data_IF_355958650893
#
_entry.id   IF_355958650893
#
_cell.length_a   1.000
_cell.length_b   1.000
_cell.length_c   1.000
_cell.angle_alpha   90.00
_cell.angle_beta   90.00
_cell.angle_gamma   90.00
#
_symmetry.space_group_name_H-M   'P 1'
#
loop_
_entity.id
_entity.type
_entity.pdbx_description
1 polymer ?
#
# COMPACT_ATOMS: atom_id res chain seq x y z
N UNK A 1 -16.64 21.72 -3.36
CA UNK A 1 -14.78 21.51 -3.09
C UNK A 1 -14.24 20.51 -4.13
N UNK A 2 -13.30 20.54 -4.84
CA UNK A 2 -12.21 19.82 -5.80
C UNK A 2 -12.25 18.54 -4.61
N UNK A 3 -12.41 17.26 -5.86
CA UNK A 3 -12.60 16.21 -4.74
C UNK A 3 -11.40 15.29 -5.51
N UNK A 4 -10.63 14.34 -4.82
CA UNK A 4 -9.74 13.57 -5.34
C UNK A 4 -9.69 11.90 -5.32
N UNK A 5 -9.06 11.36 -6.28
CA UNK A 5 -8.63 9.57 -5.32
C UNK A 5 -7.45 9.54 -6.15
N UNK A 6 -6.83 8.45 -5.54
CA UNK A 6 -5.36 7.77 -5.82
C UNK A 6 -5.99 5.96 -6.07
N UNK A 7 -4.67 5.64 -6.84
CA UNK A 7 -5.00 4.06 -6.96
C UNK A 7 -3.43 3.44 -6.82
N UNK A 8 -3.41 2.38 -6.28
CA UNK A 8 -1.97 1.53 -5.93
C UNK A 8 -2.42 0.06 -5.96
N UNK A 9 -1.37 -0.53 -6.15
CA UNK A 9 -1.40 -2.32 -6.23
C UNK A 9 -0.19 -2.48 -4.89
N UNK A 10 -0.66 -3.39 -3.96
CA UNK A 10 0.24 -4.03 -2.79
C UNK A 10 0.71 -5.23 -3.87
N UNK A 11 1.59 -6.12 -2.68
CA UNK A 11 2.09 -7.26 -2.71
C UNK A 11 2.70 -7.35 -4.43
N UNK A 12 3.01 -6.59 -4.74
CA UNK A 12 4.11 -6.29 -5.83
C UNK A 12 5.82 -6.99 -6.09
N UNK A 13 5.64 -8.21 -6.76
CA UNK A 13 6.87 -8.68 -7.29
C UNK A 13 6.93 -9.64 -8.39
N UNK A 14 5.67 -10.38 -9.32
CA UNK A 14 5.84 -11.17 -9.74
C UNK A 14 5.95 -10.61 -11.54
N UNK A 15 5.50 -9.37 -11.80
CA UNK A 15 5.85 -8.79 -12.96
C UNK A 15 7.07 -8.45 -13.22
N UNK A 16 8.11 -8.09 -11.80
CA UNK A 16 9.35 -7.68 -12.39
C UNK A 16 10.10 -9.09 -12.52
N UNK A 17 9.69 -9.77 -11.66
CA UNK A 17 10.12 -11.18 -12.26
C UNK A 17 10.14 -12.04 -13.80
N UNK A 18 9.20 -11.71 -14.18
CA UNK A 18 8.14 -12.44 -15.44
C UNK A 18 9.19 -11.22 -16.11
N UNK A 19 9.18 -9.89 -16.32
CA UNK A 19 9.71 -9.31 -17.55
C UNK A 19 11.30 -9.39 -17.38
N UNK A 20 11.97 -9.87 -16.06
CA UNK A 20 13.38 -10.58 -15.84
C UNK A 20 13.04 -12.17 -16.42
N UNK A 21 12.20 -12.80 -16.70
CA UNK A 21 12.13 -13.94 -17.21
C UNK A 21 12.10 -14.33 -18.45
N UNK A 22 10.99 -13.38 -19.24
CA UNK A 22 10.24 -13.01 -20.61
C UNK A 22 11.14 -12.35 -21.38
N UNK A 23 11.60 -11.34 -20.92
CA UNK A 23 12.31 -10.70 -21.43
C UNK A 23 11.98 -10.12 -23.23
N UNK A 24 10.42 -9.11 -22.78
CA UNK A 24 10.02 -8.70 -23.79
C UNK A 24 10.60 -7.73 -24.44
N UNK A 25 10.43 -7.12 -25.59
CA UNK A 25 10.75 -6.02 -26.09
C UNK A 25 10.21 -4.50 -25.37
N UNK A 26 8.70 -4.66 -25.11
CA UNK A 26 8.48 -3.38 -23.96
C UNK A 26 8.12 -3.92 -22.69
N UNK A 27 8.18 -3.74 -21.78
CA UNK A 27 7.73 -3.60 -20.28
C UNK A 27 6.16 -3.86 -20.36
N UNK A 28 5.46 -3.43 -21.42
CA UNK A 28 3.94 -3.79 -21.70
C UNK A 28 3.56 -4.53 -23.03
N UNK A 29 4.48 -5.24 -23.09
CA UNK A 29 3.99 -6.93 -23.29
C UNK A 29 3.80 -7.49 -22.44
N UNK A 30 3.96 -7.36 -21.31
CA UNK A 30 3.83 -7.60 -19.96
C UNK A 30 2.28 -7.89 -19.73
N UNK A 31 1.47 -8.70 -19.72
CA UNK A 31 -0.27 -8.51 -19.40
C UNK A 31 -0.62 -7.83 -18.30
N UNK A 32 0.37 -7.62 -17.07
CA UNK A 32 -0.17 -7.23 -15.96
C UNK A 32 -0.17 -5.23 -16.30
N UNK A 33 1.25 -4.79 -16.81
CA UNK A 33 1.78 -3.60 -17.19
C UNK A 33 0.39 -3.57 -18.43
N UNK A 34 0.60 -4.17 -19.38
CA UNK A 34 -0.22 -3.67 -20.03
C UNK A 34 -2.00 -3.33 -19.82
N UNK A 35 -2.60 -4.05 -19.05
CA UNK A 35 -3.88 -3.46 -18.43
C UNK A 35 -3.99 -2.35 -17.57
N UNK A 36 -2.59 -2.05 -16.82
CA UNK A 36 -2.69 -0.49 -16.44
C UNK A 36 -2.44 0.70 -17.60
N UNK A 37 -1.33 0.41 -18.67
CA UNK A 37 -1.34 1.31 -19.61
C UNK A 37 -2.39 1.48 -20.09
N UNK A 38 -3.45 0.60 -20.51
CA UNK A 38 -4.56 0.37 -21.18
C UNK A 38 -5.91 1.78 -20.34
N UNK A 39 -5.69 0.93 -19.08
CA UNK A 39 -6.74 2.07 -17.72
C UNK A 39 -5.55 3.71 -17.79
N UNK A 40 -4.35 3.44 -18.18
CA UNK A 40 -3.81 5.08 -17.75
C UNK A 40 -4.16 5.57 -19.49
N UNK A 41 -4.44 4.94 -20.50
CA UNK A 41 -4.73 5.59 -21.75
C UNK A 41 -6.40 6.10 -21.61
N UNK A 42 -6.96 5.53 -21.29
CA UNK A 42 -8.16 5.41 -20.93
C UNK A 42 -8.98 6.54 -19.61
N UNK A 43 -8.70 6.87 -18.68
CA UNK A 43 -9.14 6.94 -17.84
C UNK A 43 -8.00 7.84 -16.82
N UNK A 44 -6.78 8.48 -17.72
CA UNK A 44 -5.56 9.22 -17.29
C UNK A 44 -5.08 8.36 -15.69
N UNK A 45 -5.19 7.17 -15.52
CA UNK A 45 -4.53 6.55 -14.18
C UNK A 45 -3.33 6.29 -14.24
N UNK A 46 -3.01 7.04 -12.61
CA UNK A 46 -1.86 7.16 -12.19
C UNK A 46 -1.56 5.72 -11.13
N UNK A 47 -0.34 5.16 -11.12
CA UNK A 47 -0.43 4.05 -10.45
C UNK A 47 0.90 3.99 -9.41
N UNK A 48 0.83 3.85 -8.53
CA UNK A 48 1.69 3.00 -7.52
C UNK A 48 1.89 1.79 -7.68
N UNK A 49 3.00 1.14 -7.78
CA UNK A 49 3.18 -0.45 -7.12
C UNK A 49 4.34 -0.25 -5.69
N UNK A 50 3.57 -1.34 -4.98
CA UNK A 50 4.46 -1.88 -3.33
C UNK A 50 4.83 -2.97 -4.06
N UNK A 51 5.95 -2.52 -3.46
CA UNK A 51 7.21 -3.61 -4.28
C UNK A 51 7.53 -4.16 -2.43
N UNK A 52 7.48 -6.06 -2.82
CA UNK A 52 8.31 -6.90 -1.93
C UNK A 52 9.76 -6.52 -2.68
N UNK A 53 10.81 -7.03 -1.61
CA UNK A 53 12.00 -7.62 -2.04
C UNK A 53 12.18 -8.68 -2.72
N UNK A 54 11.68 -10.25 -2.12
CA UNK A 54 12.07 -11.89 -2.24
C UNK A 54 10.25 -12.39 -2.04
N UNK A 55 10.22 -13.40 -3.06
CA UNK A 55 9.17 -14.32 -3.29
C UNK A 55 9.22 -15.02 -2.47
N UNK A 56 7.82 -15.48 -2.10
CA UNK A 56 7.80 -15.93 -0.24
C UNK A 56 8.25 -17.54 -0.67
N UNK A 57 8.77 -18.20 -1.74
CA UNK A 57 9.68 -19.63 -2.11
C UNK A 57 11.29 -18.96 -1.50
N UNK A 58 11.59 -17.80 -1.76
CA UNK A 58 12.73 -17.50 -1.69
C UNK A 58 13.81 -17.87 -3.27
N UNK A 59 13.11 -18.26 -4.71
CA UNK A 59 13.87 -18.77 -5.83
C UNK A 59 14.61 -16.91 -6.61
N UNK A 60 13.17 -15.98 -6.29
CA UNK A 60 14.01 -15.01 -6.65
C UNK A 60 13.56 -13.56 -6.09
N UNK A 61 14.15 -12.11 -6.24
CA UNK A 61 14.44 -11.20 -5.33
C UNK A 61 14.74 -10.09 -6.31
N UNK A 62 14.56 -8.52 -6.34
CA UNK A 62 14.84 -7.34 -7.03
C UNK A 62 16.20 -7.62 -7.24
N UNK A 63 17.26 -8.25 -6.67
CA UNK A 63 18.75 -7.75 -7.15
C UNK A 63 18.61 -8.72 -8.09
N UNK A 64 18.00 -9.43 -8.65
CA UNK A 64 18.10 -10.28 -9.84
C UNK A 64 17.02 -9.49 -11.43
N UNK A 65 16.38 -8.33 -11.04
CA UNK A 65 15.28 -7.70 -11.69
C UNK A 65 16.45 -7.30 -12.86
N UNK A 66 16.08 -7.54 -14.16
CA UNK A 66 16.89 -7.03 -15.37
C UNK A 66 16.91 -5.10 -15.26
N UNK A 67 17.99 -4.80 -16.03
CA UNK A 67 18.31 -3.22 -15.93
C UNK A 67 17.91 -2.56 -17.02
N UNK A 68 17.08 -3.69 -18.19
CA UNK A 68 17.06 -3.49 -19.72
C UNK A 68 16.14 -2.47 -20.07
N UNK A 69 15.05 -2.44 -18.86
CA UNK A 69 13.39 -1.36 -19.12
C UNK A 69 13.83 0.02 -18.42
N UNK A 70 15.16 0.51 -17.95
CA UNK A 70 15.48 1.77 -17.34
C UNK A 70 14.92 2.93 -17.47
N UNK A 71 15.36 3.23 -18.95
CA UNK A 71 14.77 4.07 -19.89
C UNK A 71 13.31 4.01 -20.19
N UNK A 72 12.56 2.87 -20.34
CA UNK A 72 11.47 2.58 -20.57
C UNK A 72 10.60 2.94 -19.00
N UNK A 73 10.62 2.45 -18.26
CA UNK A 73 10.64 3.30 -16.85
C UNK A 73 10.53 4.46 -16.40
N UNK A 74 11.36 5.13 -16.94
CA UNK A 74 11.97 6.50 -16.70
C UNK A 74 11.05 7.81 -17.36
N UNK A 75 10.68 6.77 -18.59
CA UNK A 75 9.84 7.57 -19.87
C UNK A 75 8.27 7.18 -19.20
N UNK A 76 7.91 6.72 -18.27
CA UNK A 76 6.40 6.42 -17.92
C UNK A 76 6.10 6.98 -16.19
N UNK A 77 7.42 7.67 -15.67
CA UNK A 77 7.60 8.02 -14.23
C UNK A 77 6.11 8.85 -14.28
N UNK A 78 5.79 9.71 -15.10
CA UNK A 78 5.04 11.19 -14.62
C UNK A 78 3.04 9.83 -13.91
N UNK A 79 2.81 8.31 -14.61
CA UNK A 79 2.22 8.16 -14.04
C UNK A 79 2.61 6.35 -13.25
N UNK A 80 3.60 6.04 -13.87
CA UNK A 80 3.86 4.65 -12.36
C UNK A 80 5.26 5.14 -11.60
N UNK A 81 4.88 4.55 -10.44
CA UNK A 81 5.65 4.68 -9.31
C UNK A 81 5.97 3.47 -8.40
N UNK A 82 7.14 3.50 -7.72
CA UNK A 82 7.84 2.37 -6.60
C UNK A 82 7.61 2.78 -5.45
N UNK A 83 6.70 1.83 -4.84
CA UNK A 83 6.72 1.91 -2.96
C UNK A 83 7.30 0.88 -2.37
N UNK A 84 7.77 1.10 -1.31
CA UNK A 84 8.29 0.26 -0.03
C UNK A 84 7.13 -0.06 0.49
N UNK A 85 7.34 -1.58 0.46
CA UNK A 85 6.01 -2.56 0.99
C UNK A 85 6.13 -3.66 2.15
N UNK A 86 7.39 -4.32 2.22
CA UNK A 86 8.31 -5.01 3.10
C UNK A 86 9.25 -5.83 1.97
N UNK A 87 10.39 -6.57 2.79
CA UNK A 87 11.27 -7.09 2.45
C UNK A 87 10.31 -8.58 1.56
N UNK A 88 9.46 -9.28 2.36
CA UNK A 88 8.57 -10.66 1.74
C UNK A 88 6.79 -10.36 1.97
N UNK A 89 6.31 -11.36 1.43
CA UNK A 89 5.12 -11.47 1.64
C UNK A 89 4.80 -12.03 3.09
N UNK A 90 5.51 -13.36 3.61
CA UNK A 90 5.30 -13.76 4.94
C UNK A 90 7.08 -13.59 5.63
N UNK A 91 6.39 -13.25 7.21
CA UNK A 91 5.25 -13.65 7.93
C UNK A 91 4.30 -12.58 8.08
N UNK A 92 3.38 -12.65 8.55
CA UNK A 92 2.33 -11.53 8.76
C UNK A 92 3.02 -10.35 9.69
N UNK A 93 2.47 -8.88 9.35
CA UNK A 93 2.95 -8.67 10.68
C UNK A 93 4.41 -7.68 10.77
N UNK A 94 5.53 -7.63 9.30
CA UNK A 94 6.53 -8.01 9.13
C UNK A 94 7.07 -6.97 10.42
N UNK A 95 6.75 -5.92 10.74
CA UNK A 95 6.96 -4.71 10.87
C UNK A 95 6.76 -4.01 12.72
N UNK A 96 5.74 -5.04 12.87
CA UNK A 96 4.76 -4.85 14.65
C UNK A 96 5.98 -5.21 15.46
N UNK A 97 7.29 -5.59 15.59
CA UNK A 97 8.22 -5.09 16.46
C UNK A 97 10.05 -4.98 15.75
N UNK A 98 9.62 -4.19 14.66
CA UNK A 98 10.83 -3.84 13.91
C UNK A 98 11.41 -2.64 14.57
N UNK A 99 12.67 -3.04 14.54
CA UNK A 99 13.94 -2.28 14.95
C UNK A 99 14.41 -1.16 13.69
N UNK A 100 15.17 -0.22 13.96
CA UNK A 100 15.15 0.98 13.29
C UNK A 100 16.07 0.58 11.71
N UNK A 101 17.45 0.02 12.44
CA UNK A 101 18.40 -0.86 11.33
C UNK A 101 17.63 -1.87 10.66
N UNK A 102 16.69 -2.63 11.39
CA UNK A 102 15.88 -3.75 10.10
C UNK A 102 14.96 -2.87 9.04
N UNK A 103 14.12 -1.70 9.25
CA UNK A 103 13.72 -0.93 8.55
C UNK A 103 14.66 -0.62 7.36
N UNK A 104 15.91 0.13 7.79
CA UNK A 104 16.95 0.77 7.04
C UNK A 104 17.27 -0.48 6.02
N UNK A 105 17.66 -1.13 6.65
CA UNK A 105 18.00 -2.14 5.77
C UNK A 105 17.14 -2.87 4.89
N UNK A 106 15.91 -3.26 5.06
CA UNK A 106 15.06 -3.62 3.90
C UNK A 106 14.74 -2.15 2.92
N UNK A 107 14.17 -1.43 3.70
CA UNK A 107 14.46 -0.08 2.73
C UNK A 107 15.27 0.20 1.69
N UNK A 108 16.84 0.01 2.20
CA UNK A 108 17.88 0.19 1.55
C UNK A 108 17.84 -0.62 0.28
N UNK A 109 17.66 -2.10 0.27
CA UNK A 109 17.34 -2.97 -0.63
C UNK A 109 16.88 -3.21 -1.36
N UNK A 110 15.69 -2.50 -1.51
CA UNK A 110 14.47 -1.98 -2.24
C UNK A 110 15.22 -0.62 -3.10
N UNK A 111 15.50 -0.09 -2.08
CA UNK A 111 15.48 1.76 -2.74
C UNK A 111 16.92 0.94 -4.08
N UNK A 112 17.59 0.32 -3.44
CA UNK A 112 18.87 0.30 -4.47
C UNK A 112 18.43 -0.51 -6.06
N UNK A 113 17.86 -1.42 -5.77
CA UNK A 113 16.76 -2.11 -6.68
C UNK A 113 16.51 -1.37 -7.46
N UNK A 114 15.35 -0.64 -7.29
CA UNK A 114 14.66 0.10 -8.01
C UNK A 114 15.61 1.34 -8.62
N UNK A 115 16.63 1.78 -7.86
CA UNK A 115 17.22 2.87 -8.52
C UNK A 115 18.27 2.41 -9.58
N UNK A 116 18.81 1.04 -9.78
CA UNK A 116 19.08 0.45 -10.61
C UNK A 116 18.40 -0.14 -12.10
N UNK A 117 16.73 -0.91 -11.42
CA UNK A 117 16.72 -1.40 -12.38
C UNK A 117 15.90 -0.20 -13.09
N UNK A 118 15.39 0.73 -12.56
CA UNK A 118 14.28 2.29 -13.10
C UNK A 118 14.81 2.87 -12.87
N UNK A 119 16.04 3.53 -11.99
CA UNK A 119 15.96 5.22 -11.44
C UNK A 119 15.15 5.63 -10.48
N UNK A 120 16.34 6.62 -10.30
CA UNK A 120 15.94 7.34 -8.23
C UNK A 120 14.64 7.57 -8.73
N UNK A 121 14.10 8.45 -9.69
CA UNK A 121 13.21 9.28 -9.98
C UNK A 121 11.91 8.47 -9.83
N UNK A 122 11.77 7.03 -9.70
CA UNK A 122 10.80 6.07 -10.14
C UNK A 122 10.25 5.77 -7.87
N UNK A 123 11.01 6.51 -7.19
CA UNK A 123 11.00 6.26 -6.12
C UNK A 123 10.01 6.89 -5.53
N UNK A 124 8.43 6.52 -4.44
CA UNK A 124 8.23 7.58 -4.12
C UNK A 124 8.23 7.82 -2.89
N UNK A 125 7.73 8.89 -1.92
CA UNK A 125 7.94 9.23 -0.95
C UNK A 125 6.33 9.01 0.03
N UNK A 126 5.56 8.19 -1.08
CA UNK A 126 4.50 8.03 0.18
C UNK A 126 4.27 6.28 0.38
N UNK A 127 3.97 5.75 1.40
CA UNK A 127 4.57 4.53 1.50
C UNK A 127 2.97 4.02 2.08
N UNK A 128 2.99 2.44 1.64
CA UNK A 128 2.26 1.59 2.22
C UNK A 128 3.03 0.40 2.75
N UNK A 129 3.40 0.56 3.92
CA UNK A 129 3.93 -1.31 4.19
C UNK A 129 3.28 -2.17 4.23
N UNK A 130 3.42 -3.62 4.53
CA UNK A 130 2.63 -4.88 4.38
C UNK A 130 1.84 -4.88 5.64
N UNK A 131 0.69 -4.94 5.77
CA UNK A 131 -0.07 -5.10 6.58
C UNK A 131 -0.05 -3.34 7.84
N UNK A 132 0.27 -2.69 7.29
CA UNK A 132 0.04 -1.15 7.80
C UNK A 132 1.13 -0.90 8.92
N UNK A 133 1.08 -1.46 9.55
CA UNK A 133 2.18 -1.63 11.28
C UNK A 133 3.31 -1.04 10.78
N UNK A 134 3.59 -0.22 11.45
CA UNK A 134 5.49 0.06 11.61
C UNK A 134 5.38 0.41 13.17
N UNK A 135 6.60 0.22 14.31
CA UNK A 135 7.17 0.79 15.18
C UNK A 135 7.28 2.27 15.25
N UNK A 136 7.85 2.82 16.25
CA UNK A 136 7.91 4.48 15.87
C UNK A 136 9.60 4.44 16.00
N UNK A 137 10.24 3.76 15.81
CA UNK A 137 11.86 3.52 15.45
C UNK A 137 11.95 2.93 13.66
N UNK A 138 10.60 2.36 13.43
CA UNK A 138 10.81 1.86 12.02
C UNK A 138 10.40 3.44 11.17
N UNK A 139 9.46 3.77 11.69
CA UNK A 139 9.28 5.39 11.62
C UNK A 139 9.86 6.10 11.19
N UNK A 140 10.85 6.33 12.24
CA UNK A 140 11.87 7.26 12.16
C UNK A 140 13.04 6.67 11.29
N UNK A 141 13.04 5.38 10.83
CA UNK A 141 13.89 4.91 10.05
C UNK A 141 13.65 5.39 8.40
N UNK A 142 12.20 5.00 7.95
CA UNK A 142 11.40 5.88 7.26
C UNK A 142 11.60 7.15 6.53
N UNK A 143 11.39 7.90 7.67
CA UNK A 143 12.02 9.24 7.79
C UNK A 143 13.31 9.78 7.07
N UNK A 144 14.45 9.24 7.78
CA UNK A 144 15.12 9.32 7.84
C UNK A 144 16.03 8.89 6.08
N UNK A 145 15.37 7.82 5.22
CA UNK A 145 14.91 7.68 4.12
C UNK A 145 14.73 8.48 3.04
N UNK A 146 14.24 9.13 3.84
CA UNK A 146 13.12 10.94 2.66
C UNK A 146 11.66 10.75 2.46
N UNK A 147 11.16 9.31 3.17
CA UNK A 147 9.63 8.74 3.82
C UNK A 147 9.31 10.61 3.66
N UNK A 148 7.99 10.63 3.51
CA UNK A 148 6.99 11.98 3.68
C UNK A 148 5.87 11.75 4.44
N UNK A 149 5.08 10.76 3.83
CA UNK A 149 3.81 10.46 3.77
C UNK A 149 3.78 8.43 4.32
N UNK A 150 2.71 7.97 4.80
CA UNK A 150 2.50 6.38 4.97
C UNK A 150 1.22 6.34 5.06
N UNK A 151 0.52 5.14 5.06
CA UNK A 151 -0.16 4.38 5.41
C UNK A 151 -0.56 3.91 7.15
N UNK A 152 -1.93 4.71 7.61
CA UNK A 152 -1.89 4.45 9.17
C UNK A 152 -2.74 3.36 9.69
N UNK A 153 -3.34 2.83 10.63
CA UNK A 153 -3.76 1.90 10.44
C UNK A 153 -4.93 3.19 11.79
N UNK A 154 -6.46 2.69 11.93
CA UNK A 154 -7.36 3.29 12.52
C UNK A 154 -8.47 2.53 13.34
N UNK A 155 -8.97 2.89 14.07
CA UNK A 155 -9.91 2.13 15.03
C UNK A 155 -9.60 2.32 16.46
N UNK A 156 -10.81 1.72 17.27
CA UNK A 156 -10.84 1.79 18.90
C UNK A 156 -9.70 1.40 18.98
N UNK A 157 -8.40 0.96 20.10
CA UNK A 157 -7.85 0.33 20.68
C UNK A 157 -8.69 -0.29 21.59
N UNK A 158 -8.14 -2.01 21.77
CA UNK A 158 -8.63 -2.64 23.00
C UNK A 158 -7.45 -3.52 23.58
N UNK A 159 -7.99 -4.26 24.52
CA UNK A 159 -6.75 -4.77 25.95
C UNK A 159 -6.59 -5.86 25.40
N UNK A 160 -5.27 -6.56 25.34
CA UNK A 160 -5.15 -7.39 24.14
C UNK A 160 -5.45 -8.93 25.29
N UNK A 161 -5.07 -8.92 26.49
CA UNK A 161 -5.93 -9.88 27.48
C UNK A 161 -6.99 -10.39 26.80
N UNK A 162 -8.33 -9.44 26.48
CA UNK A 162 -9.63 -9.98 26.82
C UNK A 162 -9.88 -10.04 25.24
N UNK A 163 -8.81 -10.03 23.83
CA UNK A 163 -9.16 -10.47 22.80
C UNK A 163 -8.15 -11.53 22.37
N UNK A 164 -7.16 -11.95 22.96
CA UNK A 164 -6.38 -12.80 22.44
C UNK A 164 -6.69 -14.33 21.89
N UNK A 165 -8.22 -14.70 22.15
CA UNK A 165 -8.52 -15.45 21.08
C UNK A 165 -9.08 -15.62 19.88
N UNK A 166 -9.31 -14.36 20.17
CA UNK A 166 -9.43 -13.28 18.34
C UNK A 166 -8.24 -13.72 16.93
N UNK A 167 -7.06 -13.84 17.62
CA UNK A 167 -5.92 -13.90 16.73
C UNK A 167 -5.29 -15.43 16.50
N UNK A 168 -4.31 -15.84 15.91
CA UNK A 168 -3.14 -16.82 15.66
C UNK A 168 -2.65 -17.00 16.55
N UNK A 169 -1.87 -18.02 16.84
CA UNK A 169 -1.00 -18.38 17.85
C UNK A 169 0.33 -17.67 17.47
N UNK A 170 0.19 -17.47 16.20
CA UNK A 170 1.47 -16.81 15.63
C UNK A 170 1.45 -15.30 16.05
N UNK A 171 0.12 -14.64 15.32
CA UNK A 171 -0.03 -13.53 15.15
C UNK A 171 0.11 -13.12 17.24
N UNK A 172 -0.02 -13.78 18.34
CA UNK A 172 -0.59 -13.61 19.68
C UNK A 172 1.30 -14.12 20.27
N UNK A 173 1.76 -14.80 19.20
CA UNK A 173 3.37 -15.16 20.09
C UNK A 173 4.22 -13.70 19.68
N UNK A 174 3.89 -12.62 18.26
CA UNK A 174 4.92 -11.89 17.74
C UNK A 174 4.16 -10.74 18.72
N UNK A 175 3.08 -10.53 18.91
CA UNK A 175 2.74 -9.25 20.38
C UNK A 175 3.10 -9.59 21.24
N UNK A 176 3.48 -10.82 22.04
CA UNK A 176 4.14 -11.25 23.35
C UNK A 176 5.70 -10.89 23.40
N UNK A 177 6.05 -10.94 22.25
CA UNK A 177 7.49 -10.54 22.11
C UNK A 177 8.21 -9.06 22.35
N UNK A 178 7.12 -8.47 22.40
CA UNK A 178 7.26 -6.67 22.49
C UNK A 178 6.70 -5.79 23.92
N UNK A 179 6.66 -7.07 24.79
CA UNK A 179 6.27 -6.56 26.58
C UNK A 179 7.69 -5.81 26.82
N UNK A 180 8.53 -6.21 26.74
CA UNK A 180 10.29 -5.80 27.49
C UNK A 180 10.86 -4.42 27.05
N UNK A 181 9.82 -4.06 26.07
CA UNK A 181 10.38 -2.95 25.23
C UNK A 181 9.93 -1.08 25.48
N UNK A 182 10.52 -0.54 25.98
CA UNK A 182 9.89 0.35 27.25
C UNK A 182 9.05 1.39 26.96
N UNK A 183 8.51 1.36 25.19
CA UNK A 183 7.89 2.28 24.50
C UNK A 183 6.76 1.84 23.53
N UNK A 184 6.77 0.33 23.58
CA UNK A 184 5.67 -0.30 22.43
C UNK A 184 3.94 -0.04 22.90
N UNK A 185 3.70 0.81 21.79
CA UNK A 185 2.48 1.17 21.69
C UNK A 185 1.37 -0.34 20.61
N UNK A 186 1.58 -1.23 20.93
CA UNK A 186 1.79 -2.21 19.86
C UNK A 186 0.70 -3.14 20.73
N UNK A 187 -1.05 -2.81 19.93
CA UNK A 187 -1.69 -3.41 20.44
C UNK A 187 -2.51 -4.13 19.68
N UNK A 188 -4.16 -3.94 19.58
CA UNK A 188 -5.12 -4.53 18.60
C UNK A 188 -5.91 -3.31 18.65
N UNK A 189 -6.42 -3.54 17.13
CA UNK A 189 -7.44 -2.09 17.06
C UNK A 189 -8.35 -3.39 16.55
N UNK A 190 -9.54 -2.19 16.63
CA UNK A 190 -10.57 -2.76 15.57
C UNK A 190 -10.79 -2.08 14.05
N UNK A 191 -10.33 -2.62 13.12
CA UNK A 191 -10.49 -1.64 11.81
C UNK A 191 -12.08 -1.33 11.46
N UNK A 192 -12.67 0.25 11.17
CA UNK A 192 -13.67 0.10 10.72
C UNK A 192 -13.71 0.32 9.24
N UNK A 193 -12.85 -0.69 8.68
CA UNK A 193 -12.43 -0.27 6.47
C UNK A 193 -14.14 -0.82 6.15
N UNK A 194 -14.01 -0.12 5.11
CA UNK A 194 -15.50 -0.86 4.30
C UNK A 194 -14.99 -2.19 3.41
N UNK A 195 -15.03 -3.15 4.33
CA UNK A 195 -14.96 -4.62 3.78
C UNK A 195 -13.93 -5.36 4.90
N UNK A 196 -13.71 -4.65 5.75
CA UNK A 196 -13.33 -5.62 6.96
C UNK A 196 -14.01 -5.06 8.06
N UNK A 197 -14.81 -4.23 8.37
CA UNK A 197 -15.26 -3.93 9.40
C UNK A 197 -15.48 -4.76 10.43
N UNK A 198 -14.99 -4.34 11.57
CA UNK A 198 -15.17 -5.69 12.92
C UNK A 198 -14.49 -6.28 13.00
N UNK A 199 -12.94 -6.91 12.13
CA UNK A 199 -12.06 -7.26 12.21
C UNK A 199 -11.05 -6.45 13.03
N UNK A 200 -10.41 -7.71 14.21
CA UNK A 200 -9.81 -7.75 15.09
C UNK A 200 -8.57 -7.37 13.70
N UNK A 201 -7.67 -6.08 13.79
CA UNK A 201 -6.27 -5.98 13.51
C UNK A 201 -4.96 -5.84 14.44
N UNK A 202 -3.87 -5.79 14.12
CA UNK A 202 -2.40 -5.50 14.85
C UNK A 202 -2.30 -3.88 14.47
N UNK A 203 -2.08 -3.16 15.90
CA UNK A 203 -1.37 -1.59 15.17
C UNK A 203 -0.67 -1.29 16.25
N UNK A 204 0.15 -0.41 15.96
CA UNK A 204 1.33 -0.40 16.63
C UNK A 204 1.40 1.69 16.56
N UNK A 205 2.66 2.33 16.41
CA UNK A 205 2.87 3.57 16.71
C UNK A 205 2.14 3.99 15.76
N UNK A 206 1.97 3.86 14.30
CA UNK A 206 1.43 4.61 13.17
C UNK A 206 -0.28 3.96 13.41
N UNK A 207 -1.28 4.33 14.03
CA UNK A 207 -2.13 4.33 14.47
C UNK A 207 -2.69 5.62 14.96
N UNK A 208 -4.08 5.99 14.46
CA UNK A 208 -4.85 6.95 14.95
C UNK A 208 -6.41 6.16 15.43
N UNK A 209 -6.45 6.54 16.63
CA UNK A 209 -8.05 6.08 17.22
C UNK A 209 -9.10 7.12 16.65
N UNK A 210 -10.03 6.37 16.49
CA UNK A 210 -11.22 6.93 16.04
C UNK A 210 -11.58 8.03 16.16
N UNK A 211 -11.39 9.00 16.79
CA UNK A 211 -11.80 10.45 17.08
C UNK A 211 -11.18 10.98 16.38
N UNK A 212 -10.18 10.38 16.33
CA UNK A 212 -8.50 11.48 15.52
C UNK A 212 -8.58 11.52 14.00
N UNK A 213 -8.92 10.13 13.69
CA UNK A 213 -9.26 9.92 12.37
C UNK A 213 -10.02 10.48 11.73
N UNK A 214 -11.71 10.17 12.83
CA UNK A 214 -12.51 11.24 11.95
C UNK A 214 -12.45 12.31 11.60
N UNK A 215 -11.60 13.15 11.94
CA UNK A 215 -11.01 14.60 11.95
C UNK A 215 -10.37 14.72 10.71
N UNK A 216 -9.70 13.66 10.24
CA UNK A 216 -8.91 13.56 8.52
C UNK A 216 -9.69 12.44 7.45
N UNK A 217 -10.76 11.79 8.12
CA UNK A 217 -11.74 10.95 7.31
C UNK A 217 -12.15 11.71 6.47
N UNK A 218 -11.60 11.09 5.10
CA UNK A 218 -11.85 10.91 3.38
C UNK A 218 -12.04 12.49 3.20
N UNK A 219 -10.83 13.31 3.83
CA UNK A 219 -10.64 14.14 3.82
C UNK A 219 -9.29 14.85 2.94
N UNK A 220 -8.85 15.51 2.10
CA UNK A 220 -7.35 15.75 1.41
C UNK A 220 -6.32 16.13 2.53
N UNK A 221 -6.95 17.12 3.74
CA UNK A 221 -5.80 17.34 4.37
C UNK A 221 -5.55 16.14 5.16
N UNK A 222 -4.42 15.71 5.70
CA UNK A 222 -4.03 14.37 6.93
C UNK A 222 -3.53 14.63 8.16
N UNK A 223 -3.66 13.57 8.68
CA UNK A 223 -2.91 13.89 10.31
C UNK A 223 -1.09 13.87 10.16
N UNK A 224 -0.89 15.11 10.31
CA UNK A 224 0.53 15.19 10.45
C UNK A 224 1.07 14.92 11.85
N UNK A 225 1.98 13.92 12.25
CA UNK A 225 2.03 13.18 13.51
C UNK A 225 3.17 14.49 13.87
N UNK A 226 2.80 14.94 15.59
CA UNK A 226 4.09 16.05 15.72
C UNK A 226 5.21 15.41 16.50
N UNK A 227 5.48 14.07 16.23
CA UNK A 227 6.28 13.62 17.45
C UNK A 227 7.62 13.71 16.21
N UNK A 228 7.46 12.48 15.34
CA UNK A 228 8.36 12.57 14.17
C UNK A 228 8.01 13.24 12.35
N UNK A 229 6.61 13.60 12.49
CA UNK A 229 6.82 14.92 10.96
C UNK A 229 5.88 14.29 9.99
N UNK A 230 5.90 12.66 10.07
CA UNK A 230 4.98 11.83 9.14
C UNK A 230 3.90 12.05 8.99
N UNK A 231 3.58 11.82 7.73
CA UNK A 231 1.97 12.05 7.29
C UNK A 231 1.44 10.96 7.55
N UNK A 232 0.02 11.15 8.13
CA UNK A 232 -0.68 9.56 7.78
C UNK A 232 -1.87 10.15 7.39
N UNK A 233 -2.03 8.79 5.98
CA UNK A 233 -3.01 8.47 5.38
C UNK A 233 -3.93 7.57 5.96
N UNK A 234 -4.82 7.67 5.71
CA UNK A 234 -5.93 6.01 6.37
C UNK A 234 -5.27 5.23 5.39
N UNK A 235 -5.48 4.01 5.43
CA UNK A 235 -5.60 2.83 4.49
C UNK A 235 -6.75 3.23 3.19
N UNK A 236 -6.69 2.74 1.73
CA UNK A 236 -7.90 2.81 1.31
C UNK A 236 -9.23 2.69 1.37
N UNK A 237 -10.18 3.50 0.98
CA UNK A 237 -11.36 4.03 1.32
C UNK A 237 -12.35 1.80 0.18
N UNK A 238 -11.31 1.80 -0.17
CA UNK A 238 -12.01 0.30 -0.58
C UNK A 238 -10.59 -0.47 -1.19
N UNK A 239 -10.29 -1.64 -1.20
CA UNK A 239 -9.98 -2.95 -1.43
C UNK A 239 -10.71 -3.93 -2.93
N UNK A 240 -10.36 -3.39 -3.87
CA UNK A 240 -11.74 -4.01 -5.09
C UNK A 240 -11.45 -5.62 -4.99
N UNK A 241 -10.25 -6.18 -4.55
CA UNK A 241 -10.33 -7.82 -4.80
C UNK A 241 -10.66 -8.43 -3.54
N UNK A 242 -11.55 -7.74 -2.78
CA UNK A 242 -12.18 -8.18 -1.64
C UNK A 242 -14.02 -7.61 -2.18
N UNK A 243 -14.66 -6.91 -3.12
CA UNK A 243 -15.82 -6.36 -3.28
C UNK A 243 -15.86 -7.27 -4.86
N UNK A 244 -17.22 -8.28 -4.43
CA UNK A 244 -17.70 -8.36 -6.12
C UNK A 244 -18.20 -7.01 -7.37
N UNK A 245 -17.88 -6.99 -8.37
CA UNK A 245 -17.98 -6.05 -9.16
C UNK A 245 -18.95 -5.51 -9.10
N UNK A 246 -20.45 -6.52 -8.70
CA UNK A 246 -21.75 -6.35 -8.86
C UNK A 246 -22.31 -5.06 -7.91
N UNK A 247 -21.23 -5.22 -6.80
CA UNK A 247 -21.84 -4.62 -5.34
C UNK A 247 -21.27 -3.21 -5.79
N UNK A 248 -20.38 -2.72 -6.75
CA UNK A 248 -19.46 -1.44 -6.60
C UNK A 248 -20.45 -0.24 -6.93
N UNK A 249 -22.00 -0.31 -7.18
CA UNK A 249 -22.89 0.90 -6.68
C UNK A 249 -22.82 1.33 -5.51
N UNK A 250 -22.86 0.01 -4.58
CA UNK A 250 -23.36 0.41 -3.38
C UNK A 250 -22.10 0.86 -2.51
N UNK A 251 -21.21 -0.10 -2.62
CA UNK A 251 -19.71 0.72 -2.37
C UNK A 251 -19.41 1.85 -2.05
N UNK A 252 -19.36 2.42 -3.39
CA UNK A 252 -19.07 3.55 -4.00
C UNK A 252 -20.19 4.98 -3.27
N UNK A 253 -21.54 4.71 -2.93
CA UNK A 253 -22.76 5.43 -2.52
C UNK A 253 -21.61 6.60 -1.36
N UNK A 254 -21.10 5.96 -0.28
CA UNK A 254 -20.32 6.75 0.44
C UNK A 254 -19.21 7.21 0.09
N UNK A 255 -18.22 6.56 -0.54
CA UNK A 255 -16.84 7.23 -1.24
C UNK A 255 -16.83 8.29 -1.59
N UNK A 256 -18.00 8.31 -2.95
CA UNK A 256 -18.22 9.52 -3.54
C UNK A 256 -18.56 10.69 -2.63
N UNK A 257 -18.84 11.19 -1.68
CA UNK A 257 -19.23 11.84 -0.49
C UNK A 257 -18.07 12.38 -0.12
N UNK A 258 -16.95 11.78 0.14
CA UNK A 258 -15.73 11.92 0.63
C UNK A 258 -14.74 13.20 0.10
N UNK A 259 -13.85 14.12 0.08
CA UNK A 259 -13.23 14.41 -0.36
C UNK A 259 -12.00 14.03 -1.35
N UNK A 260 -11.66 12.85 -0.46
CA UNK A 260 -10.44 11.92 -1.03
C UNK A 260 -10.83 10.27 -0.66
N UNK A 261 -10.68 9.90 -1.76
CA UNK A 261 -10.56 8.50 -2.20
C UNK A 261 -9.62 7.64 -2.55
N UNK A 262 -8.77 7.28 -1.56
CA UNK A 262 -7.98 5.96 -2.61
C UNK A 262 -8.58 4.26 -2.45
N UNK A 263 -8.11 3.78 -3.67
CA UNK A 263 -8.45 2.77 -4.21
C UNK A 263 -7.12 1.44 -4.08
N UNK A 264 -7.64 0.53 -3.80
CA UNK A 264 -6.15 -0.15 -4.10
C UNK A 264 -6.87 -1.88 -4.64
N UNK A 265 -6.04 -2.26 -5.20
CA UNK A 265 -5.86 -4.21 -5.20
C UNK A 265 -4.51 -4.40 -5.17
N UNK A 266 -4.76 -5.91 -5.41
CA UNK A 266 -3.21 -6.70 -4.87
C UNK A 266 -2.96 -7.46 -6.24
N UNK A 267 -1.50 -7.55 -6.53
CA UNK A 267 -1.38 -7.89 -7.80
C UNK A 267 -1.59 -9.28 -8.17
N UNK A 268 -1.59 -10.37 -6.89
CA UNK A 268 -1.90 -11.84 -7.07
C UNK A 268 -3.33 -12.28 -7.38
N UNK A 269 -4.06 -11.64 -7.43
CA UNK A 269 -4.92 -12.03 -8.11
C UNK A 269 -5.44 -11.61 -9.30
N UNK A 270 -4.35 -10.89 -10.23
CA UNK A 270 -4.21 -10.77 -11.81
C UNK A 270 -3.89 -12.20 -12.41
N UNK A 271 -3.32 -12.94 -11.59
CA UNK A 271 -2.58 -14.25 -12.27
C UNK A 271 -3.80 -15.32 -12.08
N UNK A 272 -4.15 -16.04 -13.56
CA UNK A 272 -4.64 -17.38 -13.18
C UNK A 272 -4.20 -18.61 -12.21
N UNK A 273 -3.35 -18.49 -12.12
CA UNK A 273 -2.41 -19.75 -11.24
C UNK A 273 -2.55 -19.58 -9.40
N UNK A 274 -3.26 -17.93 -8.98
CA UNK A 274 -3.26 -17.44 -8.07
C UNK A 274 -4.91 -18.19 -7.55
N UNK A 275 -5.03 -18.97 -6.42
CA UNK A 275 -6.06 -19.45 -6.09
C UNK A 275 -7.17 -18.98 -5.52
N UNK A 276 -7.35 -17.41 -5.30
CA UNK A 276 -8.26 -16.53 -5.81
C UNK A 276 -7.93 -15.72 -7.02
N UNK A 277 -7.86 -16.27 -7.68
CA UNK A 277 -7.87 -15.21 -9.12
C UNK A 277 -8.91 -14.62 -9.74
N UNK A 278 -8.83 -13.57 -10.04
CA UNK A 278 -10.23 -12.71 -10.39
C UNK A 278 -10.21 -12.35 -11.68
N UNK A 279 -10.50 -12.98 -12.75
CA UNK A 279 -10.44 -12.52 -14.37
C UNK A 279 -11.32 -10.91 -14.65
N UNK A 280 -11.90 -10.53 -13.64
CA UNK A 280 -12.29 -9.16 -14.17
C UNK A 280 -11.50 -8.17 -13.39
N UNK A 281 -9.79 -8.47 -12.89
CA UNK A 281 -8.87 -7.78 -12.16
C UNK A 281 -9.36 -5.99 -12.95
N UNK A 282 -9.11 -5.95 -14.09
CA UNK A 282 -8.62 -4.81 -14.70
C UNK A 282 -10.14 -3.77 -15.01
N UNK A 283 -11.54 -5.17 -15.07
CA UNK A 283 -12.80 -4.08 -15.38
C UNK A 283 -13.09 -3.65 -13.95
N UNK A 284 -12.62 -4.45 -12.36
CA UNK A 284 -12.97 -3.72 -11.80
C UNK A 284 -11.79 -2.11 -11.61
N UNK A 285 -10.70 -2.24 -11.33
CA UNK A 285 -9.69 -0.55 -11.82
C UNK A 285 -10.41 -0.06 -12.52
N UNK A 286 -11.04 -0.75 -13.91
CA UNK A 286 -12.01 0.04 -14.82
C UNK A 286 -13.04 1.19 -14.46
N UNK A 287 -14.20 0.53 -13.69
CA UNK A 287 -15.30 0.85 -13.41
C UNK A 287 -15.32 1.97 -11.94
N UNK A 288 -14.31 1.70 -11.41
CA UNK A 288 -14.17 2.38 -9.83
C UNK A 288 -13.48 3.69 -10.28
N UNK A 289 -12.51 3.75 -11.29
CA UNK A 289 -12.19 4.88 -12.30
C UNK A 289 -13.61 5.44 -12.74
N UNK A 290 -14.35 4.95 -13.12
CA UNK A 290 -15.56 5.42 -14.24
C UNK A 290 -16.26 6.08 -13.19
N UNK A 291 -16.72 5.16 -11.97
CA UNK A 291 -17.97 5.73 -10.92
C UNK A 291 -17.13 7.06 -10.59
N UNK A 292 -16.15 7.29 -10.43
CA UNK A 292 -15.51 8.47 -9.04
C UNK A 292 -15.20 9.49 -10.30
N UNK A 293 -14.45 9.53 -11.59
CA UNK A 293 -14.58 10.01 -12.80
C UNK A 293 -15.79 10.78 -13.15
N UNK A 294 -16.72 10.36 -13.16
CA UNK A 294 -18.48 10.66 -13.16
C UNK A 294 -19.23 11.36 -12.27
N UNK A 295 -18.26 11.01 -11.00
CA UNK A 295 -18.28 12.09 -9.95
C UNK A 295 -17.94 13.35 -9.74
N UNK A 296 -17.15 13.28 -11.08
CA UNK A 296 -16.42 14.48 -10.63
C UNK A 296 -14.90 14.75 -9.91
N UNK A 297 -14.36 13.86 -9.88
CA UNK A 297 -13.48 13.24 -8.97
C UNK A 297 -12.18 13.51 -10.22
N UNK A 298 -11.19 14.19 -9.64
CA UNK A 298 -9.91 14.26 -10.16
C UNK A 298 -8.84 13.13 -10.02
N UNK A 299 -8.19 12.94 -10.86
CA UNK A 299 -7.07 11.39 -10.19
C UNK A 299 -5.85 12.18 -9.88
N UNK A 300 -4.94 11.67 -9.17
CA UNK A 300 -4.02 12.18 -8.94
C UNK A 300 -2.91 10.92 -7.93
N UNK A 301 -1.52 11.22 -8.40
CA UNK A 301 -0.66 10.50 -7.30
C UNK A 301 -0.64 9.85 -6.11
N UNK A 302 -0.83 9.26 -5.34
CA UNK A 302 0.02 9.03 -4.01
C UNK A 302 0.52 10.36 -3.60
N UNK A 303 1.70 10.70 -4.11
CA UNK A 303 3.11 11.30 -3.70
C UNK A 303 2.21 12.70 -4.00
N UNK A 304 1.00 13.36 -4.50
CA UNK A 304 0.96 14.26 -4.89
C UNK A 304 0.01 14.60 -3.44
N UNK A 305 -0.41 13.72 -2.79
CA UNK A 305 -0.89 14.37 -1.51
C UNK A 305 0.02 14.57 -0.78
N UNK A 306 1.38 14.95 -0.78
CA UNK A 306 2.50 15.08 -0.13
C UNK A 306 2.19 16.71 0.25
N UNK A 307 1.87 17.25 -0.97
CA UNK A 307 1.76 18.86 -1.76
C UNK A 307 0.50 19.43 -0.65
N UNK A 308 -0.71 19.02 -0.74
CA UNK A 308 -1.73 19.08 0.18
C UNK A 308 -1.79 19.77 1.26
N UNK A 309 -0.50 18.89 2.06
CA UNK A 309 -0.53 19.04 3.85
C UNK A 309 0.13 20.53 3.97
N UNK A 310 0.86 21.44 3.37
CA UNK A 310 1.56 22.63 3.87
C UNK A 310 0.10 23.55 4.12
#
# INVERSE_FOLDING_TARGET
>A
MKQYFTYFVDDNIRFLENLTKNKPESIFDDPYLKAHKELHEKYGLKVQFNLFYETIDKSWNLSKMTDRYKEEFLANKDWIKFGFHSRHELPDYPYINATYDQVWKDYTAIEKAIERFAGKEMITKSLVTHWVVMTKEGVQALIDKGAKMMTCTTGNRLDYPEIRSAFSTEHNFNLAKNKDLPVSKASVCVRATNGLSGMPCLCNYNHLEDKEADEYFGKIKMYKDPETGMIYNRFAGITMNAVRLCDFPSRFENLVKQEYVGILIHEQYFYDDYFAYEPDFAEKVGTACKILLDAGFEHISMEDLIDFQD
#
